data_IF_449912037985
#
_entry.id   IF_449912037985
#
_cell.length_a   1.000
_cell.length_b   1.000
_cell.length_c   1.000
_cell.angle_alpha   90.00
_cell.angle_beta   90.00
_cell.angle_gamma   90.00
#
_symmetry.space_group_name_H-M   'P 1'
#
loop_
_entity.id
_entity.type
_entity.pdbx_description
1 polymer ?
#
# COMPACT_ATOMS: atom_id res chain seq x y z
N UNK A 1 24.07 -31.08 11.01
CA UNK A 1 23.46 -30.18 12.06
C UNK A 1 22.97 -28.66 10.92
N UNK A 2 23.66 -27.99 10.13
CA UNK A 2 23.17 -26.98 9.27
C UNK A 2 21.89 -27.16 8.71
N UNK A 3 21.08 -28.84 7.94
CA UNK A 3 20.14 -28.53 7.39
C UNK A 3 18.72 -28.19 8.80
N UNK A 4 18.82 -28.66 9.67
CA UNK A 4 17.84 -28.65 10.54
C UNK A 4 17.69 -26.91 11.30
N UNK A 5 19.02 -26.33 11.27
CA UNK A 5 18.80 -24.78 11.46
C UNK A 5 18.87 -24.20 10.61
N UNK A 6 19.05 -24.11 9.45
CA UNK A 6 18.14 -23.91 8.08
C UNK A 6 16.50 -23.66 8.07
N UNK A 7 15.93 -24.81 8.90
CA UNK A 7 14.60 -25.16 8.47
C UNK A 7 14.14 -24.19 10.00
N UNK A 8 14.82 -24.29 11.26
CA UNK A 8 14.35 -23.54 12.37
C UNK A 8 14.49 -21.94 11.47
N UNK A 9 15.58 -21.27 10.76
CA UNK A 9 15.44 -19.49 10.59
C UNK A 9 14.08 -19.67 9.42
N UNK A 10 13.89 -20.42 8.42
CA UNK A 10 12.83 -20.64 7.96
C UNK A 10 11.89 -20.28 8.43
N UNK A 11 10.77 -21.32 9.20
CA UNK A 11 10.12 -21.26 10.88
C UNK A 11 9.64 -20.06 11.24
N UNK A 12 11.29 -19.15 11.47
CA UNK A 12 10.82 -18.14 12.59
C UNK A 12 10.76 -16.81 11.60
N UNK A 13 11.23 -16.66 10.17
CA UNK A 13 11.09 -15.56 9.63
C UNK A 13 9.57 -15.68 9.27
N UNK A 14 9.15 -16.78 8.43
CA UNK A 14 7.33 -17.27 8.02
C UNK A 14 6.79 -16.51 9.20
N UNK A 15 6.97 -17.02 10.63
CA UNK A 15 6.48 -16.74 12.03
C UNK A 15 5.88 -15.40 12.07
N UNK A 16 7.10 -14.39 11.78
CA UNK A 16 6.81 -13.05 12.21
C UNK A 16 6.11 -12.59 11.19
N UNK A 17 6.40 -12.85 10.01
CA UNK A 17 5.73 -12.21 8.63
C UNK A 17 4.32 -12.56 8.82
N UNK A 18 3.83 -14.06 9.54
CA UNK A 18 2.28 -14.08 9.62
C UNK A 18 1.73 -13.30 11.09
N UNK A 19 2.90 -12.93 12.02
CA UNK A 19 2.42 -11.85 12.88
C UNK A 19 1.96 -10.83 12.43
N UNK A 20 2.79 -10.41 11.51
CA UNK A 20 2.56 -8.75 11.29
C UNK A 20 1.13 -8.70 10.28
N UNK A 21 0.79 -9.94 9.96
CA UNK A 21 -0.82 -9.66 9.27
C UNK A 21 -1.88 -8.76 10.29
N UNK A 22 -1.61 -9.75 11.29
CA UNK A 22 -2.50 -8.95 12.79
C UNK A 22 -2.09 -7.38 12.75
N UNK A 23 -2.01 -6.57 11.68
CA UNK A 23 -2.38 -5.15 11.96
C UNK A 23 -3.54 -5.01 12.53
N UNK A 24 -4.17 -4.70 13.95
CA UNK A 24 -4.98 -4.54 14.38
C UNK A 24 -6.17 -4.08 13.52
N UNK A 25 -6.81 -4.86 12.74
CA UNK A 25 -8.35 -4.52 12.35
C UNK A 25 -9.45 -3.54 13.21
N UNK A 26 -8.44 -3.04 14.18
CA UNK A 26 -9.37 -1.86 15.45
C UNK A 26 -8.61 -0.95 15.02
N UNK A 27 -8.52 0.18 14.27
CA UNK A 27 -7.78 1.25 14.42
C UNK A 27 -9.14 2.07 14.34
N UNK A 28 -10.59 1.24 13.80
CA UNK A 28 -12.18 2.06 13.59
C UNK A 28 -12.74 2.71 15.12
N UNK A 29 -11.79 3.22 15.79
CA UNK A 29 -12.29 3.45 17.31
C UNK A 29 -12.36 5.31 17.04
N UNK A 30 -11.26 5.57 16.47
CA UNK A 30 -11.33 6.99 16.58
C UNK A 30 -10.13 7.71 15.28
N UNK A 31 -10.18 6.89 13.95
CA UNK A 31 -9.30 7.58 12.68
C UNK A 31 -10.46 8.12 11.96
N UNK A 32 -10.82 9.40 12.15
CA UNK A 32 -11.47 9.86 11.58
C UNK A 32 -11.25 9.33 9.92
N UNK A 33 -12.61 9.72 8.87
CA UNK A 33 -12.75 8.90 7.87
C UNK A 33 -11.89 9.41 6.76
N UNK A 34 -11.52 10.81 7.35
CA UNK A 34 -10.42 11.66 6.31
C UNK A 34 -8.72 11.27 6.00
N UNK A 35 -8.77 11.08 7.86
CA UNK A 35 -7.17 10.46 7.64
C UNK A 35 -7.19 8.69 7.81
N UNK A 36 -8.11 7.93 7.38
CA UNK A 36 -7.86 6.28 6.89
C UNK A 36 -7.86 6.33 5.63
N UNK A 37 -8.77 7.06 5.31
CA UNK A 37 -8.38 7.26 3.26
C UNK A 37 -7.45 8.10 2.95
N UNK A 38 -7.11 9.00 4.11
CA UNK A 38 -5.71 10.02 3.37
C UNK A 38 -4.56 9.00 3.40
N UNK A 39 -4.37 7.68 4.48
CA UNK A 39 -3.18 7.16 4.54
C UNK A 39 -3.54 5.92 4.04
N UNK A 40 -4.57 5.12 3.66
CA UNK A 40 -4.90 3.87 2.62
C UNK A 40 -4.80 4.31 1.19
N UNK A 41 -5.10 5.54 0.86
CA UNK A 41 -4.62 6.06 -0.61
C UNK A 41 -3.09 6.30 -0.81
N UNK A 42 -2.34 6.88 -0.40
CA UNK A 42 -0.65 7.44 0.01
C UNK A 42 -0.39 6.43 -0.08
N UNK A 43 -0.62 5.67 1.39
CA UNK A 43 0.29 3.91 1.35
C UNK A 43 0.30 2.89 -0.08
N UNK A 44 -1.08 3.23 -0.51
CA UNK A 44 -1.44 2.07 -1.85
C UNK A 44 -0.20 3.20 -2.93
N UNK A 45 -0.57 4.45 -3.03
CA UNK A 45 -0.03 4.89 -3.81
C UNK A 45 1.55 4.74 -4.27
N UNK A 46 2.17 4.70 -2.97
CA UNK A 46 3.61 5.22 -2.45
C UNK A 46 4.11 3.25 -2.74
N UNK A 47 2.94 2.71 -2.32
CA UNK A 47 3.81 1.19 -2.75
C UNK A 47 3.78 1.06 -4.30
N UNK A 48 2.59 1.32 -4.91
CA UNK A 48 2.55 0.90 -6.00
C UNK A 48 3.89 1.30 -7.10
N UNK A 49 3.91 2.86 -6.79
CA UNK A 49 4.77 3.72 -7.15
C UNK A 49 6.40 3.21 -7.12
N UNK A 50 6.92 2.66 -5.49
CA UNK A 50 8.01 2.05 -5.80
C UNK A 50 8.65 1.07 -6.44
N UNK A 51 7.27 0.05 -6.24
CA UNK A 51 7.60 -0.99 -7.34
C UNK A 51 7.63 -0.62 -8.64
N UNK A 52 6.91 0.34 -9.02
CA UNK A 52 7.70 0.60 -10.14
C UNK A 52 8.88 1.10 -10.65
N UNK A 53 9.63 1.88 -9.55
CA UNK A 53 10.51 2.50 -9.82
C UNK A 53 11.49 1.69 -9.80
N UNK A 54 11.61 0.60 -8.80
CA UNK A 54 12.37 -0.78 -8.71
C UNK A 54 12.52 -1.50 -9.80
N UNK A 55 11.49 -1.59 -10.42
CA UNK A 55 11.40 -2.25 -12.05
C UNK A 55 10.67 -3.21 -11.44
N UNK A 56 10.13 -3.98 -10.64
CA UNK A 56 9.44 -4.81 -9.85
C UNK A 56 8.29 -5.10 -10.71
N UNK A 57 7.33 -4.09 -10.79
CA UNK A 57 6.36 -4.19 -11.64
C UNK A 57 6.21 -2.88 -13.11
N UNK A 58 5.67 -3.63 -14.21
CA UNK A 58 5.14 -2.77 -15.50
C UNK A 58 4.64 -1.39 -15.02
N UNK A 59 4.79 -0.65 -15.72
CA UNK A 59 4.12 0.79 -16.28
C UNK A 59 2.30 0.12 -16.39
N UNK A 60 2.20 -0.97 -17.15
CA UNK A 60 0.73 -0.80 -17.48
C UNK A 60 0.42 -1.83 -16.29
N UNK A 61 1.19 -2.45 -15.37
CA UNK A 61 0.78 -2.99 -14.33
C UNK A 61 0.21 -2.11 -13.02
N UNK A 62 1.36 -1.06 -12.76
CA UNK A 62 0.90 -0.32 -12.30
C UNK A 62 -0.46 1.00 -12.51
N UNK A 63 -0.54 1.31 -14.10
CA UNK A 63 -1.85 2.08 -14.16
C UNK A 63 -2.67 1.43 -13.96
N UNK A 64 -3.00 -0.29 -14.27
CA UNK A 64 -4.17 -0.91 -14.35
C UNK A 64 -4.69 -0.82 -13.01
N UNK A 65 -3.66 -1.11 -11.69
CA UNK A 65 -3.50 -0.49 -10.48
C UNK A 65 -4.05 0.59 -9.75
N UNK A 66 -3.77 1.63 -10.80
CA UNK A 66 -4.25 2.84 -9.93
C UNK A 66 -5.73 2.77 -10.39
N UNK A 67 -5.80 2.69 -11.51
CA UNK A 67 -7.50 3.24 -12.13
C UNK A 67 -8.02 1.76 -11.76
N UNK A 68 -7.85 0.80 -10.97
CA UNK A 68 -8.67 0.08 -10.55
C UNK A 68 -9.07 0.04 -8.83
N UNK A 69 -8.08 0.78 -8.35
CA UNK A 69 -7.52 1.32 -7.10
C UNK A 69 -8.83 2.58 -6.73
N UNK A 70 -8.74 3.76 -7.52
CA UNK A 70 -9.33 4.58 -7.72
C UNK A 70 -11.11 4.58 -8.16
N UNK A 71 -11.35 3.86 -9.01
CA UNK A 71 -12.44 3.11 -9.34
C UNK A 71 -12.84 2.28 -8.24
N UNK A 72 -12.32 1.82 -7.24
CA UNK A 72 -12.98 1.36 -5.94
C UNK A 72 -13.26 1.89 -4.94
N UNK A 73 -12.71 2.93 -4.92
CA UNK A 73 -12.99 4.05 -4.01
C UNK A 73 -13.54 5.60 -4.08
N UNK A 74 -13.90 5.51 -5.31
CA UNK A 74 -14.87 6.72 -6.07
C UNK A 74 -16.07 6.71 -5.03
N UNK A 75 -16.67 5.95 -4.49
CA UNK A 75 -18.18 6.05 -3.99
C UNK A 75 -17.87 6.18 -2.52
N UNK A 76 -16.90 5.34 -1.61
CA UNK A 76 -16.46 5.49 -0.07
C UNK A 76 -15.58 6.41 0.39
N UNK A 77 -14.29 6.89 -0.64
CA UNK A 77 -13.41 8.03 -0.36
C UNK A 77 -13.57 9.19 -0.06
N UNK A 78 -13.86 10.02 0.41
CA UNK A 78 -13.74 11.50 1.08
C UNK A 78 -12.61 12.43 -0.29
N UNK A 79 -13.03 12.87 -1.26
CA UNK A 79 -12.56 13.28 -3.00
C UNK A 79 -11.48 14.23 -2.35
N UNK A 80 -11.54 14.53 -0.47
CA UNK A 80 -10.21 15.72 -0.12
C UNK A 80 -9.14 14.61 0.50
N UNK A 81 -9.64 14.25 0.94
CA UNK A 81 -8.30 12.56 1.16
C UNK A 81 -7.70 11.74 -0.22
N UNK A 82 -8.46 12.01 -0.66
CA UNK A 82 -7.94 11.24 -2.22
C UNK A 82 -6.86 12.41 -3.00
N UNK A 83 -7.48 13.77 -2.77
CA UNK A 83 -6.85 14.64 -3.83
C UNK A 83 -5.42 14.94 -2.79
N UNK A 84 -5.55 14.73 -1.57
CA UNK A 84 -4.17 15.16 -0.80
C UNK A 84 -3.33 14.15 -1.01
N UNK A 85 -3.83 12.87 -0.61
CA UNK A 85 -2.89 11.95 -0.97
C UNK A 85 -2.21 11.52 -2.22
N UNK A 86 -2.97 11.76 -3.09
CA UNK A 86 -2.78 11.51 -4.66
C UNK A 86 -0.95 13.25 -4.66
N UNK A 87 -1.22 14.10 -4.16
CA UNK A 87 -0.23 15.43 -4.21
C UNK A 87 1.10 14.77 -3.21
N UNK A 88 0.54 14.11 -2.26
CA UNK A 88 1.86 13.52 -1.70
C UNK A 88 2.55 12.80 -2.24
N UNK A 89 1.84 11.49 -2.82
CA UNK A 89 2.36 10.22 -3.69
C UNK A 89 3.39 10.99 -4.91
N UNK A 90 2.68 11.74 -5.59
CA UNK A 90 3.81 12.60 -6.87
C UNK A 90 4.26 13.55 -6.45
N UNK A 91 4.55 13.81 -5.59
CA UNK A 91 5.43 14.88 -4.99
C UNK A 91 6.94 14.21 -4.88
N UNK A 92 6.29 12.84 -4.39
CA UNK A 92 7.62 11.80 -3.73
C UNK A 92 7.88 11.00 -4.62
N UNK A 93 6.99 10.62 -5.52
CA UNK A 93 7.19 9.15 -6.78
C UNK A 93 6.95 9.89 -8.50
N UNK A 94 7.92 10.93 -8.85
CA UNK A 94 8.12 11.68 -9.93
C UNK A 94 7.59 10.46 -11.25
N UNK A 95 6.63 10.89 -11.72
CA UNK A 95 6.28 9.86 -12.82
C UNK A 95 5.75 8.65 -12.53
N UNK A 96 5.10 8.45 -11.61
CA UNK A 96 3.93 7.24 -11.42
C UNK A 96 2.43 7.81 -11.53
N UNK A 97 2.22 6.74 -12.14
CA UNK A 97 0.81 6.76 -12.90
C UNK A 97 -0.49 6.93 -12.07
N UNK A 98 -0.18 7.05 -10.36
CA UNK A 98 -1.18 7.30 -9.55
C UNK A 98 -1.70 8.75 -9.86
N UNK A 99 -2.91 8.85 -9.96
CA UNK A 99 -3.30 10.02 -10.03
C UNK A 99 -5.43 9.85 -9.99
N UNK A 100 -5.96 10.92 -9.94
CA UNK A 100 -7.77 10.73 -10.06
C UNK A 100 -8.08 10.29 -11.66
#
# INVERSE_FOLDING_TARGET
MQEIMRRLLATSIGSLALLSISIPARAEANLDDFSFWYGFVSGSGASICSLLQEGIVSKSTAEKFAEGFMRGAKDDAPRLAVEQAIKIVQKRFKGCPFKE
#
